data_IF_516294498272
#
_entry.id   IF_516294498272
#
_cell.length_a   1.000
_cell.length_b   1.000
_cell.length_c   1.000
_cell.angle_alpha   90.00
_cell.angle_beta   90.00
_cell.angle_gamma   90.00
#
_symmetry.space_group_name_H-M   'P 1'
#
loop_
_entity.id
_entity.type
_entity.pdbx_description
1 polymer ?
#
# COMPACT_ATOMS: atom_id res chain seq x y z
N UNK A 1 24.31 -22.39 -44.00
CA UNK A 1 22.68 -21.75 -43.70
C UNK A 1 22.22 -21.81 -42.01
N UNK A 2 23.58 -23.17 -41.52
CA UNK A 2 23.02 -23.51 -40.44
C UNK A 2 23.45 -22.81 -38.54
N UNK A 3 24.77 -22.18 -39.61
CA UNK A 3 25.62 -21.39 -38.30
C UNK A 3 24.97 -19.70 -38.01
N UNK A 4 24.00 -19.30 -39.51
CA UNK A 4 23.64 -17.71 -39.36
C UNK A 4 22.24 -18.05 -38.61
N UNK A 5 21.40 -19.43 -38.26
CA UNK A 5 20.43 -19.59 -37.19
C UNK A 5 20.73 -19.54 -36.05
N UNK A 6 22.16 -20.20 -35.76
CA UNK A 6 22.25 -20.30 -33.89
C UNK A 6 22.66 -18.84 -33.39
N UNK A 7 22.98 -17.72 -34.39
CA UNK A 7 23.47 -16.57 -34.02
C UNK A 7 21.74 -15.25 -33.66
N UNK A 8 21.41 -15.86 -34.50
CA UNK A 8 19.79 -15.18 -34.06
C UNK A 8 19.13 -15.54 -33.36
N UNK A 9 19.18 -17.37 -32.69
CA UNK A 9 18.66 -17.35 -31.81
C UNK A 9 19.16 -16.93 -30.12
N UNK A 10 20.35 -16.86 -30.46
CA UNK A 10 21.48 -16.25 -29.05
C UNK A 10 21.10 -14.63 -28.98
N UNK A 11 20.52 -13.88 -29.85
CA UNK A 11 20.38 -12.70 -30.05
C UNK A 11 19.55 -12.04 -29.49
N UNK A 12 17.95 -13.13 -30.33
CA UNK A 12 16.94 -13.18 -29.22
C UNK A 12 16.90 -13.00 -28.13
N UNK A 13 17.72 -14.68 -27.28
CA UNK A 13 17.49 -14.26 -25.58
C UNK A 13 18.53 -12.96 -25.39
N UNK A 14 19.48 -12.28 -25.74
CA UNK A 14 19.43 -11.11 -25.09
C UNK A 14 18.65 -10.06 -25.42
N UNK A 15 17.29 -9.90 -25.78
CA UNK A 15 16.45 -8.77 -25.89
C UNK A 15 15.12 -8.86 -24.75
N UNK A 16 15.50 -10.60 -23.90
CA UNK A 16 14.48 -10.38 -22.89
C UNK A 16 15.11 -10.57 -21.80
N UNK A 17 16.06 -9.42 -21.47
CA UNK A 17 16.77 -8.82 -20.02
C UNK A 17 16.44 -7.58 -19.91
N UNK A 18 14.95 -7.32 -20.50
CA UNK A 18 14.50 -5.78 -20.07
C UNK A 18 13.20 -6.96 -19.91
N UNK A 19 12.79 -7.59 -18.81
CA UNK A 19 12.07 -7.54 -17.54
C UNK A 19 12.59 -6.56 -16.51
N UNK A 20 12.44 -5.53 -16.44
CA UNK A 20 12.96 -4.64 -15.07
C UNK A 20 11.80 -4.70 -14.67
N UNK A 21 11.39 -5.79 -13.88
CA UNK A 21 10.50 -5.85 -12.98
C UNK A 21 10.28 -4.96 -11.97
N UNK A 22 9.21 -3.99 -12.56
CA UNK A 22 8.81 -2.27 -11.90
C UNK A 22 8.30 -2.47 -10.15
N UNK A 23 9.12 -2.81 -9.27
CA UNK A 23 8.72 -2.75 -8.22
C UNK A 23 8.64 -2.08 -7.16
N UNK A 24 8.43 -0.45 -7.90
CA UNK A 24 8.70 1.07 -7.15
C UNK A 24 8.81 2.21 -7.97
N UNK A 25 9.06 3.19 -6.88
CA UNK A 25 8.36 4.94 -7.03
C UNK A 25 10.35 5.16 -7.50
N UNK A 26 10.76 5.85 -8.66
CA UNK A 26 11.50 6.53 -8.02
C UNK A 26 13.09 5.78 -8.66
N UNK A 27 13.81 6.08 -7.47
CA UNK A 27 14.79 5.37 -7.01
C UNK A 27 14.80 4.25 -5.96
N UNK A 28 13.25 4.10 -5.04
CA UNK A 28 13.32 3.26 -4.05
C UNK A 28 12.33 1.70 -5.00
N UNK A 29 12.88 1.15 -4.19
CA UNK A 29 12.39 -0.50 -5.00
C UNK A 29 12.10 -1.28 -3.52
N UNK A 30 10.79 -2.57 -3.78
CA UNK A 30 10.39 -3.07 -3.09
C UNK A 30 11.85 -4.10 -3.25
N UNK A 31 11.65 -4.59 -1.78
CA UNK A 31 13.00 -5.67 -1.45
C UNK A 31 14.39 -4.90 -1.37
N UNK A 32 14.45 -3.56 -1.59
CA UNK A 32 15.71 -3.00 -0.97
C UNK A 32 15.14 -3.28 0.60
N UNK A 33 17.06 -2.99 0.96
CA UNK A 33 17.54 -3.60 2.63
C UNK A 33 17.67 -1.78 3.37
N UNK A 34 17.61 -1.77 4.55
CA UNK A 34 17.09 -0.83 5.44
C UNK A 34 18.65 0.10 5.49
N UNK A 35 19.21 -0.93 4.85
CA UNK A 35 20.87 -0.05 5.01
C UNK A 35 21.23 0.76 3.66
N UNK A 36 20.42 -0.48 2.27
CA UNK A 36 20.47 0.54 1.29
C UNK A 36 19.61 1.70 0.88
N UNK A 37 18.25 1.96 1.59
CA UNK A 37 17.77 3.22 2.06
C UNK A 37 18.13 4.14 2.12
N UNK A 38 18.80 4.01 3.83
CA UNK A 38 19.18 4.55 3.90
C UNK A 38 20.33 5.40 3.64
N UNK A 39 21.22 4.51 2.94
CA UNK A 39 22.36 5.56 2.04
C UNK A 39 21.64 6.08 1.42
N UNK A 40 20.44 6.28 0.48
CA UNK A 40 20.13 7.13 -0.20
C UNK A 40 19.28 8.32 0.82
N UNK A 41 18.78 7.76 2.11
CA UNK A 41 17.97 8.80 2.47
C UNK A 41 18.03 9.01 3.93
N UNK A 42 19.45 9.66 4.41
CA UNK A 42 20.45 9.27 5.76
C UNK A 42 19.45 9.67 6.51
N UNK A 43 19.08 10.78 6.50
CA UNK A 43 17.68 11.65 7.26
C UNK A 43 16.26 11.00 7.61
N UNK A 44 16.28 9.82 7.08
CA UNK A 44 14.73 9.35 7.20
C UNK A 44 14.30 8.79 8.28
N UNK A 45 13.48 9.51 9.07
CA UNK A 45 12.63 9.64 10.25
C UNK A 45 11.98 7.71 10.95
N UNK A 46 12.22 7.20 11.53
CA UNK A 46 11.91 5.62 11.66
C UNK A 46 10.65 6.11 12.68
N UNK A 47 9.44 5.78 12.15
CA UNK A 47 7.90 6.57 12.64
C UNK A 47 7.50 4.84 13.66
N UNK A 48 7.05 5.49 14.68
CA UNK A 48 6.49 4.54 15.88
C UNK A 48 5.78 3.20 14.98
N UNK A 49 6.25 2.15 15.43
CA UNK A 49 6.02 1.05 14.75
C UNK A 49 4.31 0.75 14.94
N UNK A 50 3.37 0.22 14.12
CA UNK A 50 2.15 0.22 14.05
C UNK A 50 1.71 -1.39 14.32
N UNK A 51 2.88 -2.53 14.08
CA UNK A 51 2.70 -3.81 14.14
C UNK A 51 3.52 -4.20 14.79
N UNK A 52 3.48 -4.01 16.16
CA UNK A 52 3.89 -4.50 17.48
C UNK A 52 5.29 -4.90 17.50
N UNK A 53 6.20 -4.01 16.85
CA UNK A 53 7.80 -4.58 16.77
C UNK A 53 7.97 -5.48 15.60
N UNK A 54 7.26 -6.07 14.30
CA UNK A 54 7.30 -6.82 13.64
C UNK A 54 7.58 -5.99 12.67
N UNK A 55 7.65 -4.74 12.45
CA UNK A 55 8.14 -4.07 11.05
C UNK A 55 8.46 -3.03 11.38
N UNK A 56 9.66 -2.39 10.74
CA UNK A 56 10.29 -1.26 10.73
C UNK A 56 9.59 0.03 9.63
N UNK A 57 9.16 1.09 10.07
CA UNK A 57 8.49 2.13 9.03
C UNK A 57 9.40 3.33 9.20
N UNK A 58 9.86 3.83 8.00
CA UNK A 58 10.65 5.28 7.62
C UNK A 58 9.43 5.85 7.17
N UNK A 59 9.59 7.42 7.28
CA UNK A 59 8.73 8.19 6.72
C UNK A 59 9.58 9.05 5.94
N UNK A 60 9.09 9.56 4.85
CA UNK A 60 9.50 10.21 3.69
C UNK A 60 8.64 11.58 3.81
N UNK A 61 8.83 12.66 4.37
CA UNK A 61 7.64 13.93 4.47
C UNK A 61 7.16 14.50 3.34
N UNK A 62 8.34 14.46 2.16
CA UNK A 62 8.68 14.92 0.66
C UNK A 62 9.12 13.91 -0.06
N UNK A 63 8.72 13.60 -1.10
CA UNK A 63 9.25 12.51 -1.65
C UNK A 63 8.91 12.54 -3.30
N UNK A 64 10.34 13.17 -4.06
CA UNK A 64 9.58 13.45 -5.86
C UNK A 64 10.28 12.25 -6.56
N UNK A 65 9.50 11.04 -6.82
CA UNK A 65 9.99 10.26 -7.93
C UNK A 65 10.17 10.90 -8.77
N UNK A 66 9.71 11.37 -9.55
CA UNK A 66 9.64 12.48 -10.92
C UNK A 66 9.68 13.38 -11.21
N UNK A 67 9.97 14.36 -11.89
CA UNK A 67 9.70 15.81 -12.05
C UNK A 67 8.36 15.87 -12.30
N UNK A 68 6.94 16.56 -11.68
CA UNK A 68 5.90 17.02 -11.26
C UNK A 68 5.59 16.18 -10.58
N UNK A 69 6.00 15.30 -10.26
CA UNK A 69 5.19 14.01 -9.06
C UNK A 69 5.99 14.05 -7.77
N UNK A 70 4.82 14.63 -6.84
CA UNK A 70 5.00 14.48 -5.36
C UNK A 70 4.53 13.44 -4.41
N UNK A 71 5.12 13.17 -3.22
CA UNK A 71 4.40 12.04 -2.48
C UNK A 71 4.84 12.65 -1.35
N UNK A 72 3.53 13.37 -0.17
CA UNK A 72 3.64 13.81 0.79
C UNK A 72 3.55 12.87 1.54
N UNK A 73 4.06 12.18 3.17
CA UNK A 73 4.34 11.55 4.00
C UNK A 73 3.92 9.96 3.31
N UNK A 74 4.94 9.63 2.53
CA UNK A 74 5.55 8.44 2.45
C UNK A 74 5.96 7.57 2.78
N UNK A 75 5.35 6.88 3.52
CA UNK A 75 5.63 5.52 4.15
C UNK A 75 6.44 4.23 3.86
N UNK A 76 7.21 3.77 4.18
CA UNK A 76 7.94 2.82 3.86
C UNK A 76 8.37 1.80 4.90
N UNK A 77 7.97 0.54 4.99
CA UNK A 77 7.82 -0.55 5.47
C UNK A 77 8.13 -1.80 5.54
N UNK A 78 9.60 -2.32 6.14
CA UNK A 78 9.99 -2.92 6.06
C UNK A 78 10.22 -4.30 7.09
N UNK A 79 10.15 -5.79 6.55
CA UNK A 79 10.20 -6.57 7.36
C UNK A 79 11.45 -7.77 7.47
N UNK A 80 12.07 -8.29 7.84
CA UNK A 80 13.06 -8.68 7.95
C UNK A 80 14.44 -8.15 7.30
N UNK A 81 14.38 -6.40 7.46
CA UNK A 81 15.30 -5.62 6.40
C UNK A 81 14.81 -5.98 4.76
N UNK A 82 14.01 -6.27 4.80
CA UNK A 82 13.18 -6.16 3.89
C UNK A 82 12.34 -4.97 2.75
N UNK A 83 12.13 -4.23 2.26
CA UNK A 83 11.24 -2.82 1.82
C UNK A 83 9.82 -3.71 1.79
N UNK A 84 8.83 -3.68 2.05
CA UNK A 84 7.49 -4.64 1.07
C UNK A 84 6.29 -3.82 0.94
N UNK A 85 6.36 -2.68 1.89
CA UNK A 85 5.23 -1.66 1.54
C UNK A 85 5.69 -0.33 1.27
N UNK A 86 5.31 0.43 0.12
CA UNK A 86 5.63 1.87 0.52
C UNK A 86 3.91 2.48 0.27
N UNK A 87 3.73 3.40 1.03
CA UNK A 87 1.96 3.93 1.14
C UNK A 87 1.73 5.22 1.76
N UNK A 88 1.20 6.35 0.75
CA UNK A 88 0.67 7.55 1.68
C UNK A 88 -1.04 7.42 1.54
N UNK A 89 -1.48 8.26 2.51
CA UNK A 89 -2.80 8.60 2.98
C UNK A 89 -3.00 10.13 2.89
N UNK A 90 -1.56 10.92 1.46
CA UNK A 90 -1.94 12.25 1.68
C UNK A 90 -2.27 12.27 0.63
N UNK A 91 -3.02 13.72 -0.16
CA UNK A 91 -3.55 13.64 -1.58
C UNK A 91 -2.71 13.94 -2.51
N UNK A 92 -2.10 13.05 -4.20
CA UNK A 92 -0.95 13.27 -4.32
C UNK A 92 -1.46 13.37 -5.74
N UNK A 93 -0.87 13.37 -6.78
CA UNK A 93 -1.01 13.09 -8.05
C UNK A 93 -0.42 11.86 -9.31
N UNK A 94 0.40 10.87 -8.14
CA UNK A 94 0.93 9.54 -8.67
C UNK A 94 0.40 9.02 -9.76
N UNK A 95 -1.09 8.79 -9.60
CA UNK A 95 -2.15 8.21 -10.14
C UNK A 95 -2.04 8.28 -11.85
N UNK A 96 -1.69 9.26 -12.14
CA UNK A 96 -1.01 9.76 -13.72
C UNK A 96 -0.12 9.21 -14.08
N UNK A 97 1.29 9.45 -13.19
CA UNK A 97 2.54 8.59 -13.19
C UNK A 97 2.73 7.17 -13.83
N UNK A 98 1.67 6.52 -12.33
CA UNK A 98 1.05 5.12 -12.53
C UNK A 98 0.62 4.81 -13.77
N UNK A 99 -0.15 5.42 -14.08
CA UNK A 99 -0.93 4.96 -15.54
C UNK A 99 0.33 5.06 -16.70
N UNK A 100 0.95 6.33 -17.15
CA UNK A 100 1.85 6.10 -18.04
C UNK A 100 3.10 5.08 -17.30
N UNK A 101 3.37 4.47 -16.72
CA UNK A 101 4.12 3.44 -15.91
C UNK A 101 4.01 1.97 -16.33
N UNK A 102 2.66 1.58 -15.83
CA UNK A 102 2.04 0.75 -16.03
C UNK A 102 0.75 0.11 -17.08
N UNK A 103 0.17 0.72 -17.58
CA UNK A 103 -0.49 1.48 -18.68
C UNK A 103 -2.37 1.91 -17.63
N UNK A 104 -3.07 1.27 -18.39
CA UNK A 104 -4.43 1.82 -17.84
C UNK A 104 -4.75 0.84 -16.62
N UNK A 105 -5.25 1.48 -15.44
CA UNK A 105 -5.89 0.44 -14.22
C UNK A 105 -7.10 -0.24 -14.55
N UNK A 106 -7.44 -1.46 -14.15
CA UNK A 106 -8.62 -1.79 -13.51
C UNK A 106 -9.75 -0.67 -12.35
N UNK A 107 -10.49 -0.48 -12.73
CA UNK A 107 -11.27 0.98 -12.34
C UNK A 107 -12.16 -0.23 -11.33
N UNK A 108 -12.47 0.35 -10.35
CA UNK A 108 -13.68 -0.81 -9.66
C UNK A 108 -14.63 0.61 -8.54
N UNK A 109 -16.10 1.05 -9.42
CA UNK A 109 -16.76 2.24 -8.58
C UNK A 109 -17.55 1.65 -7.76
N UNK A 110 -17.65 2.15 -6.61
CA UNK A 110 -18.46 1.91 -5.56
C UNK A 110 -19.65 2.60 -4.85
N UNK A 111 -20.85 2.57 -5.10
CA UNK A 111 -21.85 3.81 -4.36
C UNK A 111 -22.15 3.33 -3.47
N UNK A 112 -22.87 4.17 -2.00
CA UNK A 112 -23.56 3.98 -0.63
C UNK A 112 -24.22 4.52 -0.54
N UNK A 113 -25.66 4.39 -0.80
CA UNK A 113 -26.53 5.94 -0.09
C UNK A 113 -26.82 6.05 1.22
N UNK A 114 -26.28 6.82 2.06
CA UNK A 114 -26.92 7.18 3.50
C UNK A 114 -27.87 8.06 3.48
N UNK A 115 -28.77 7.71 4.58
CA UNK A 115 -29.77 8.74 4.63
C UNK A 115 -29.72 9.93 5.95
N UNK A 116 -29.54 11.21 6.16
CA UNK A 116 -29.51 12.11 6.58
C UNK A 116 -30.94 13.06 6.72
N UNK A 117 -31.12 13.38 8.08
CA UNK A 117 -32.54 14.08 8.19
C UNK A 117 -32.05 15.64 8.54
N UNK A 118 -32.57 16.70 7.42
CA UNK A 118 -31.69 17.99 7.38
C UNK A 118 -32.42 19.13 8.08
N UNK A 119 -31.91 20.12 8.34
CA UNK A 119 -32.92 21.00 9.62
C UNK A 119 -34.26 21.18 9.59
N UNK A 120 -35.04 21.12 8.74
CA UNK A 120 -36.76 20.69 8.69
C UNK A 120 -37.37 19.32 8.66
N UNK A 121 -36.18 18.85 9.40
CA UNK A 121 -36.75 17.24 9.20
C UNK A 121 -37.37 16.57 8.09
N UNK A 122 -36.58 17.18 6.91
CA UNK A 122 -36.92 16.15 6.19
C UNK A 122 -35.34 15.03 5.37
N UNK A 123 -35.97 14.06 5.34
CA UNK A 123 -35.10 12.95 4.75
C UNK A 123 -34.29 13.59 3.28
N UNK A 124 -33.16 13.13 3.41
CA UNK A 124 -32.40 13.42 2.19
C UNK A 124 -31.02 12.32 2.04
N UNK A 125 -30.80 12.31 0.87
CA UNK A 125 -30.10 10.84 0.75
C UNK A 125 -28.60 11.46 0.27
N UNK A 126 -27.45 11.16 0.81
CA UNK A 126 -26.27 11.48 0.22
C UNK A 126 -25.56 9.96 -0.19
N UNK A 127 -24.67 9.73 -0.96
CA UNK A 127 -23.79 8.91 -2.00
C UNK A 127 -22.68 9.09 -1.54
N UNK A 128 -22.17 7.80 -0.44
CA UNK A 128 -20.60 7.87 -0.78
C UNK A 128 -20.26 7.04 -1.73
N UNK A 129 -18.78 7.60 -2.29
CA UNK A 129 -18.69 7.11 -3.57
C UNK A 129 -16.90 6.36 -3.04
N UNK A 130 -17.04 5.14 -3.71
CA UNK A 130 -15.25 4.99 -3.63
C UNK A 130 -14.90 4.73 -5.56
N UNK A 131 -13.59 5.01 -5.96
CA UNK A 131 -13.26 4.73 -6.61
C UNK A 131 -11.46 4.00 -6.63
N UNK A 132 -11.76 2.34 -6.84
CA UNK A 132 -10.78 1.86 -6.84
C UNK A 132 -9.53 1.76 -7.77
N UNK A 133 -9.00 1.78 -7.76
CA UNK A 133 -8.04 1.89 -8.83
C UNK A 133 -6.48 0.77 -8.81
N UNK A 134 -6.38 -0.02 -9.69
CA UNK A 134 -5.33 -1.23 -9.38
C UNK A 134 -5.04 -1.28 -11.01
N UNK A 135 -3.25 -1.26 -10.83
CA UNK A 135 -2.35 -1.25 -11.80
C UNK A 135 -2.02 -3.01 -12.11
N UNK A 136 -1.96 -3.76 -13.43
CA UNK A 136 -1.19 -4.85 -13.62
C UNK A 136 0.75 -4.22 -13.12
N UNK A 137 1.17 -5.18 -11.96
CA UNK A 137 2.66 -4.41 -12.61
C UNK A 137 3.12 -5.77 -12.87
N UNK A 138 2.80 -6.75 -13.85
CA UNK A 138 3.62 -7.90 -14.27
C UNK A 138 3.94 -8.76 -13.03
N UNK A 139 3.75 -8.54 -11.53
CA UNK A 139 4.07 -9.35 -10.54
C UNK A 139 3.07 -9.74 -9.90
N UNK A 140 2.86 -11.09 -10.05
CA UNK A 140 1.26 -11.28 -9.21
C UNK A 140 1.57 -11.05 -7.66
N UNK A 141 2.53 -11.16 -7.03
CA UNK A 141 3.14 -11.01 -5.67
C UNK A 141 2.45 -9.69 -5.50
N UNK A 142 2.92 -8.71 -6.34
CA UNK A 142 3.04 -7.32 -6.30
C UNK A 142 1.47 -6.57 -6.36
N UNK A 143 0.96 -6.32 -5.59
CA UNK A 143 -0.12 -5.21 -5.50
C UNK A 143 0.35 -3.11 -5.90
N UNK A 144 0.09 -2.58 -6.85
CA UNK A 144 -0.26 -1.22 -7.15
C UNK A 144 -1.34 -0.71 -7.10
N UNK A 145 -2.20 0.61 -6.49
CA UNK A 145 -3.18 0.55 -5.83
C UNK A 145 -3.37 2.41 -5.77
N UNK A 146 -4.58 2.93 -5.80
CA UNK A 146 -5.09 4.02 -5.70
C UNK A 146 -6.44 4.52 -5.17
N UNK A 147 -6.81 4.53 -4.44
CA UNK A 147 -8.46 4.65 -3.71
C UNK A 147 -8.50 6.46 -3.69
N UNK A 148 -9.87 6.29 -4.45
CA UNK A 148 -10.35 7.91 -3.90
C UNK A 148 -11.54 7.57 -3.59
N UNK A 149 -12.00 7.93 -2.38
CA UNK A 149 -13.28 8.18 -1.46
C UNK A 149 -14.01 9.64 -0.90
N UNK A 150 -15.11 9.63 -1.58
CA UNK A 150 -15.89 10.25 -0.63
C UNK A 150 -16.61 9.84 0.09
N UNK A 151 -16.98 10.19 1.75
CA UNK A 151 -18.06 9.55 2.58
C UNK A 151 -18.18 10.89 3.29
N UNK A 152 -19.33 10.69 3.87
CA UNK A 152 -20.35 11.47 4.74
C UNK A 152 -20.14 11.23 6.19
N UNK A 153 -20.07 12.07 6.80
CA UNK A 153 -19.74 11.92 8.64
C UNK A 153 -21.25 11.95 8.82
N UNK A 154 -21.27 11.49 10.41
CA UNK A 154 -22.41 11.66 11.28
C UNK A 154 -23.47 13.01 10.76
N UNK A 155 -22.89 13.87 10.15
CA UNK A 155 -23.30 15.24 10.19
C UNK A 155 -23.88 15.74 8.89
N UNK A 156 -23.31 14.44 7.71
CA UNK A 156 -23.95 14.58 6.41
C UNK A 156 -22.35 15.15 5.86
N UNK A 157 -21.83 15.80 5.99
CA UNK A 157 -20.48 16.40 5.94
C UNK A 157 -19.80 15.58 4.75
N UNK A 158 -19.24 15.96 3.81
CA UNK A 158 -18.01 15.07 2.44
C UNK A 158 -16.94 15.15 3.25
N UNK A 159 -16.10 14.00 3.54
CA UNK A 159 -14.79 14.22 3.77
C UNK A 159 -13.89 13.18 2.41
N UNK A 160 -12.73 14.00 1.63
CA UNK A 160 -12.14 13.03 0.93
C UNK A 160 -11.28 12.04 1.39
N UNK A 161 -10.88 11.04 1.01
CA UNK A 161 -10.04 10.08 1.51
C UNK A 161 -9.01 9.99 0.30
N UNK A 162 -8.07 9.70 0.20
CA UNK A 162 -6.73 8.99 -0.66
C UNK A 162 -6.08 8.20 -0.27
N UNK A 163 -6.24 7.17 -0.56
CA UNK A 163 -5.04 6.76 -0.80
C UNK A 163 -4.15 5.84 -1.73
N UNK A 164 -2.43 5.83 -1.79
CA UNK A 164 -1.76 5.07 -3.00
C UNK A 164 -0.74 4.11 -1.72
N UNK A 165 -0.96 2.94 -2.64
CA UNK A 165 0.06 2.03 -2.12
C UNK A 165 0.95 0.97 -3.42
N UNK A 166 1.92 0.48 -3.23
CA UNK A 166 2.95 -0.09 -3.76
C UNK A 166 3.24 -1.65 -2.84
N UNK A 167 2.67 -2.58 -2.62
CA UNK A 167 3.04 -3.61 -1.91
C UNK A 167 3.18 -5.25 -1.67
N UNK A 168 3.90 -5.47 -1.80
CA UNK A 168 4.18 -7.62 -1.65
C UNK A 168 3.10 -7.82 -0.82
N UNK A 169 2.16 -8.46 -1.53
CA UNK A 169 1.29 -8.90 -1.20
C UNK A 169 1.16 -10.24 0.40
N UNK A 170 2.13 -11.01 -0.41
CA UNK A 170 2.81 -12.13 0.04
C UNK A 170 3.03 -11.82 1.37
N UNK A 171 4.21 -10.86 1.52
CA UNK A 171 4.07 -10.51 3.06
C UNK A 171 3.46 -9.40 3.80
N UNK A 172 2.64 -9.05 3.20
CA UNK A 172 1.42 -8.34 3.60
C UNK A 172 -0.21 -9.14 4.62
N UNK A 173 0.15 -10.43 3.82
CA UNK A 173 -0.83 -11.29 4.26
C UNK A 173 0.02 -12.21 5.48
N UNK A 174 1.49 -12.41 5.72
CA UNK A 174 2.21 -13.34 6.86
C UNK A 174 2.04 -12.06 7.80
N UNK A 175 2.52 -10.63 7.58
CA UNK A 175 2.52 -10.35 8.95
C UNK A 175 1.29 -9.98 9.27
N UNK A 176 0.17 -10.27 8.45
CA UNK A 176 -1.47 -9.97 9.05
C UNK A 176 -1.70 -11.12 9.89
N UNK A 177 -0.69 -12.40 9.29
CA UNK A 177 -1.25 -14.01 9.88
C UNK A 177 -0.85 -13.70 11.36
N UNK A 178 0.61 -13.25 11.78
CA UNK A 178 1.62 -13.06 12.65
C UNK A 178 0.46 -11.95 13.68
N UNK A 179 0.50 -11.01 13.34
CA UNK A 179 -0.52 -10.21 14.09
C UNK A 179 -1.49 -11.13 14.90
N UNK A 180 -2.48 -11.82 14.01
CA UNK A 180 -3.33 -12.28 14.09
C UNK A 180 -3.36 -12.92 15.43
N UNK A 181 -2.42 -14.20 15.03
CA UNK A 181 -1.78 -14.56 16.23
C UNK A 181 -1.32 -14.56 16.90
N UNK A 182 -0.73 -13.54 17.44
CA UNK A 182 0.00 -12.44 18.59
C UNK A 182 -1.60 -11.95 19.20
N UNK A 183 -2.70 -11.73 18.73
CA UNK A 183 -3.57 -10.72 19.24
C UNK A 183 -4.09 -12.32 20.26
N UNK A 184 -4.80 -13.37 19.35
CA UNK A 184 -5.22 -14.10 19.88
C UNK A 184 -4.68 -14.80 21.11
N UNK A 185 -3.43 -14.92 21.12
CA UNK A 185 -2.50 -15.22 22.24
C UNK A 185 -3.14 -14.26 23.46
N UNK A 186 -2.66 -13.38 22.99
CA UNK A 186 -3.08 -11.98 24.15
C UNK A 186 -4.45 -12.04 24.79
N UNK A 187 -5.40 -12.44 24.19
CA UNK A 187 -7.17 -12.33 24.29
C UNK A 187 -7.34 -13.91 25.17
N UNK A 188 -6.44 -14.90 25.15
CA UNK A 188 -6.81 -15.64 25.24
C UNK A 188 -5.91 -15.79 27.17
N UNK A 189 -4.78 -15.58 27.13
CA UNK A 189 -3.98 -14.84 28.58
C UNK A 189 -4.72 -13.81 29.32
N UNK A 190 -5.89 -13.28 28.91
CA UNK A 190 -6.02 -12.30 29.40
C UNK A 190 -7.79 -13.02 29.95
N UNK A 191 -7.93 -13.80 28.90
CA UNK A 191 -9.14 -14.71 29.55
C UNK A 191 -9.10 -15.71 30.75
N UNK A 192 -7.97 -16.60 31.09
CA UNK A 192 -7.73 -17.08 31.63
C UNK A 192 -7.15 -16.45 32.38
N UNK A 193 -6.61 -14.74 33.10
CA UNK A 193 -6.19 -14.02 34.17
C UNK A 193 -7.50 -14.04 34.78
N UNK A 194 -8.41 -13.32 34.16
CA UNK A 194 -10.01 -13.65 34.38
C UNK A 194 -10.96 -14.47 35.03
N UNK A 195 -10.70 -15.69 34.26
CA UNK A 195 -11.12 -16.73 35.06
C UNK A 195 -10.57 -17.05 36.72
N UNK A 196 -9.56 -16.83 36.64
CA UNK A 196 -8.74 -16.98 37.71
C UNK A 196 -9.48 -16.64 38.55
N UNK A 197 -9.60 -14.91 38.80
CA UNK A 197 -10.10 -13.88 39.29
C UNK A 197 -11.27 -14.56 40.50
N UNK A 198 -12.25 -14.89 38.56
CA UNK A 198 -13.66 -15.27 39.31
C UNK A 198 -13.56 -16.79 39.98
N UNK A 199 -12.78 -17.34 39.95
CA UNK A 199 -13.20 -18.68 40.50
C UNK A 199 -12.67 -18.64 42.06
N UNK A 200 -12.04 -17.23 42.16
CA UNK A 200 -11.62 -17.18 43.69
C UNK A 200 -12.64 -16.13 44.26
N UNK A 201 -13.56 -15.98 43.50
CA UNK A 201 -14.99 -15.06 44.26
C UNK A 201 -15.97 -16.61 44.86
#
# INVERSE_FOLDING_TARGET
MKRILSVLICLLCTFYAESQTIDGLGVIRLGMTISDFQQSFPDAKNEKDFNDNLTKTFVLNEYIPAKGYSLTELYLSFYNDSLYAMYTIMPTNIKEALTIKYGEPQITHERTPKEYVNGLGNTIIKEDQSFNLKWDTGNPDIICYYNDQVKHDSRGKANRYISFGIENQKIFQTIKSLLEQKKQKQDDIQKQEKLKTLEGL
#
